data_IF_074378195503
#
_entry.id   IF_074378195503
#
_cell.length_a   1.000
_cell.length_b   1.000
_cell.length_c   1.000
_cell.angle_alpha   90.00
_cell.angle_beta   90.00
_cell.angle_gamma   90.00
#
_symmetry.space_group_name_H-M   'P 1'
#
loop_
_entity.id
_entity.type
_entity.pdbx_description
1 polymer ?
#
# COMPACT_ATOMS: atom_id res chain seq x y z
N UNK A 1 -9.27 25.49 27.67
CA UNK A 1 -9.91 24.31 26.33
C UNK A 1 -10.56 24.56 24.92
N UNK A 2 -11.42 26.24 25.39
CA UNK A 2 -11.32 26.62 24.27
C UNK A 2 -10.08 27.75 23.61
N UNK A 3 -9.10 27.90 24.15
CA UNK A 3 -7.57 28.51 23.43
C UNK A 3 -7.16 27.23 22.38
N UNK A 4 -6.94 25.81 23.12
CA UNK A 4 -6.67 24.71 22.31
C UNK A 4 -7.57 24.33 21.12
N UNK A 5 -8.74 24.55 20.82
CA UNK A 5 -9.48 24.73 20.14
C UNK A 5 -9.23 25.53 19.12
N UNK A 6 -9.45 26.95 19.23
CA UNK A 6 -8.79 27.70 18.62
C UNK A 6 -7.42 27.48 17.85
N UNK A 7 -6.55 27.21 18.51
CA UNK A 7 -5.26 26.62 17.82
C UNK A 7 -5.77 25.34 16.75
N UNK A 8 -6.10 24.61 17.08
CA UNK A 8 -6.26 23.92 16.17
C UNK A 8 -6.79 23.90 14.86
N UNK A 9 -8.31 24.67 15.03
CA UNK A 9 -8.62 25.44 13.76
C UNK A 9 -7.88 26.07 12.97
N UNK A 10 -6.94 26.86 13.57
CA UNK A 10 -5.88 27.77 12.59
C UNK A 10 -5.16 27.32 12.15
N UNK A 11 -4.42 26.01 12.77
CA UNK A 11 -3.55 24.97 12.29
C UNK A 11 -4.18 24.87 10.82
N UNK A 12 -5.33 23.75 11.23
CA UNK A 12 -6.36 23.17 9.89
C UNK A 12 -6.24 24.19 9.20
N UNK A 13 -6.82 25.56 8.89
CA UNK A 13 -6.76 26.78 7.83
C UNK A 13 -5.72 27.13 7.36
N UNK A 14 -4.61 27.21 8.50
CA UNK A 14 -3.05 27.27 7.55
C UNK A 14 -2.81 26.37 6.46
N UNK A 15 -2.79 24.82 7.12
CA UNK A 15 -3.00 23.56 5.83
C UNK A 15 -3.46 23.77 5.04
N UNK A 16 -4.91 24.11 5.22
CA UNK A 16 -6.36 24.63 3.75
C UNK A 16 -5.70 25.24 3.01
N UNK A 17 -5.04 26.56 3.36
CA UNK A 17 -4.48 27.93 2.50
C UNK A 17 -3.26 27.21 2.02
N UNK A 18 -2.23 26.42 2.29
CA UNK A 18 -1.14 26.31 2.36
C UNK A 18 -1.64 25.04 0.79
N UNK A 19 -2.83 24.23 1.11
CA UNK A 19 -2.83 23.23 -0.25
C UNK A 19 -3.50 24.23 -1.47
N UNK A 20 -4.36 24.93 -1.09
CA UNK A 20 -5.00 25.59 -2.29
C UNK A 20 -3.98 26.72 -3.04
N UNK A 21 -2.85 27.14 -2.62
CA UNK A 21 -1.71 28.29 -2.58
C UNK A 21 -1.21 27.01 -3.68
N UNK A 22 -0.92 25.71 -3.39
CA UNK A 22 0.20 24.69 -3.76
C UNK A 22 -0.39 23.51 -3.70
N UNK A 23 -0.80 22.64 -4.63
CA UNK A 23 -1.24 21.64 -4.39
C UNK A 23 -0.17 20.12 -4.48
N UNK A 24 1.31 20.15 -4.70
CA UNK A 24 2.67 19.97 -4.59
C UNK A 24 2.96 19.76 -3.09
N UNK A 25 3.10 20.34 -2.25
CA UNK A 25 2.61 20.87 -0.97
C UNK A 25 2.20 18.54 -0.55
N UNK A 26 1.41 18.01 -1.03
CA UNK A 26 0.62 17.02 -0.51
C UNK A 26 1.18 15.76 -1.59
N UNK A 27 2.08 16.34 -2.57
CA UNK A 27 2.83 15.44 -3.43
C UNK A 27 3.61 14.54 -3.05
N UNK A 28 3.24 13.46 -3.32
CA UNK A 28 4.94 12.21 -2.50
C UNK A 28 5.75 12.09 -3.48
N UNK A 29 6.92 12.41 -3.15
CA UNK A 29 7.92 12.89 -3.80
C UNK A 29 8.06 11.68 -4.61
N UNK A 30 8.84 11.89 -5.88
CA UNK A 30 9.20 11.02 -6.94
C UNK A 30 10.21 10.19 -6.29
N UNK A 31 11.22 10.22 -5.96
CA UNK A 31 12.07 9.32 -5.59
C UNK A 31 11.18 8.25 -4.52
N UNK A 32 10.35 8.63 -3.36
CA UNK A 32 9.37 7.87 -2.68
C UNK A 32 8.39 6.90 -3.93
N UNK A 33 7.99 7.33 -4.60
CA UNK A 33 6.87 6.90 -5.67
C UNK A 33 8.00 5.95 -6.37
N UNK A 34 8.97 6.36 -6.87
CA UNK A 34 9.73 5.18 -7.42
C UNK A 34 10.26 3.93 -6.52
N UNK A 35 10.59 3.82 -5.00
CA UNK A 35 10.59 2.97 -4.52
C UNK A 35 9.51 2.37 -4.04
N UNK A 36 8.44 2.80 -3.86
CA UNK A 36 6.96 2.20 -3.56
C UNK A 36 7.12 0.95 -5.04
N UNK A 37 7.06 1.46 -5.94
CA UNK A 37 7.15 0.65 -7.51
C UNK A 37 7.94 -0.35 -7.55
N UNK A 38 9.37 -0.05 -7.40
CA UNK A 38 10.27 -1.15 -7.21
C UNK A 38 10.10 -2.23 -6.39
N UNK A 39 9.39 -2.00 -4.99
CA UNK A 39 9.35 -2.98 -4.18
C UNK A 39 7.56 -4.16 -4.66
N UNK A 40 6.49 -3.30 -5.53
CA UNK A 40 5.84 -4.17 -6.04
C UNK A 40 6.44 -5.23 -7.45
N UNK A 41 7.57 -4.46 -7.97
CA UNK A 41 7.45 -5.90 -8.57
C UNK A 41 8.07 -7.63 -8.37
N UNK A 42 8.69 -7.17 -7.16
CA UNK A 42 8.82 -8.93 -6.72
C UNK A 42 7.62 -9.10 -5.75
N UNK A 43 6.45 -8.64 -4.97
CA UNK A 43 5.74 -8.62 -4.04
C UNK A 43 4.42 -8.61 -4.79
N UNK A 44 3.93 -8.15 -6.24
CA UNK A 44 3.56 -8.37 -7.19
C UNK A 44 3.74 -9.16 -8.33
N UNK A 45 4.25 -9.26 -9.11
CA UNK A 45 5.59 -10.01 -10.08
C UNK A 45 5.36 -11.42 -10.05
N UNK A 46 6.23 -11.80 -8.64
CA UNK A 46 6.47 -13.17 -8.56
C UNK A 46 4.71 -13.63 -8.30
N UNK A 47 3.67 -13.01 -7.71
CA UNK A 47 2.36 -13.89 -7.11
C UNK A 47 2.00 -14.35 -8.81
N UNK A 48 1.58 -13.08 -9.48
CA UNK A 48 1.14 -12.86 -10.84
C UNK A 48 1.59 -13.95 -11.52
N UNK A 49 2.58 -14.00 -11.96
CA UNK A 49 3.10 -14.97 -12.70
C UNK A 49 3.53 -16.57 -12.16
N UNK A 50 3.34 -16.02 -10.66
CA UNK A 50 3.27 -17.76 -10.20
C UNK A 50 1.83 -18.26 -10.08
N UNK A 51 0.93 -17.47 -10.16
CA UNK A 51 -0.53 -17.78 -10.71
C UNK A 51 -0.79 -18.29 -12.22
N UNK A 52 -0.29 -17.55 -12.84
CA UNK A 52 -0.56 -18.43 -14.48
C UNK A 52 0.74 -19.20 -14.64
N UNK A 53 1.62 -19.98 -13.91
CA UNK A 53 2.55 -20.51 -14.33
C UNK A 53 1.78 -21.83 -13.40
N UNK A 54 1.59 -21.78 -12.44
CA UNK A 54 0.67 -22.79 -11.80
C UNK A 54 -0.48 -23.28 -12.28
N UNK A 55 -1.45 -22.31 -12.98
CA UNK A 55 -2.45 -22.69 -14.05
C UNK A 55 -2.09 -23.34 -15.33
N UNK A 56 -0.87 -22.99 -15.55
CA UNK A 56 -0.60 -23.77 -17.15
C UNK A 56 0.58 -25.00 -16.37
N UNK A 57 1.16 -25.22 -15.22
CA UNK A 57 1.82 -26.45 -14.64
C UNK A 57 0.22 -27.49 -14.82
N UNK A 58 -0.90 -27.01 -13.95
CA UNK A 58 -1.75 -28.41 -13.97
C UNK A 58 -2.77 -28.47 -15.32
N UNK A 59 -2.57 -27.31 -16.39
CA UNK A 59 -2.78 -28.01 -17.30
C UNK A 59 -2.43 -28.84 -18.19
N UNK A 60 -0.51 -28.64 -18.10
CA UNK A 60 0.32 -29.48 -18.43
C UNK A 60 0.16 -30.97 -17.88
N UNK A 61 0.04 -31.25 -16.85
CA UNK A 61 -0.04 -32.29 -16.06
C UNK A 61 -1.86 -33.27 -16.55
N UNK A 62 -2.50 -32.09 -16.54
CA UNK A 62 -3.82 -32.62 -16.88
C UNK A 62 -3.68 -33.53 -18.69
N UNK A 63 -2.85 -32.38 -19.26
CA UNK A 63 -2.92 -33.19 -20.70
C UNK A 63 -1.92 -34.23 -21.04
N UNK A 64 -0.92 -34.37 -20.29
CA UNK A 64 0.53 -35.36 -20.72
C UNK A 64 0.51 -35.99 -19.38
N UNK A 65 0.39 -35.57 -17.97
CA UNK A 65 0.46 -37.36 -17.15
C UNK A 65 -1.11 -37.86 -16.79
N UNK A 66 -1.96 -37.72 -17.59
CA UNK A 66 -2.81 -38.42 -17.36
C UNK A 66 -3.60 -38.12 -15.69
N UNK A 67 -3.65 -36.67 -15.05
CA UNK A 67 -3.83 -36.48 -13.75
C UNK A 67 -4.86 -35.37 -13.78
N UNK A 68 -5.77 -35.97 -13.33
CA UNK A 68 -7.57 -35.37 -13.06
C UNK A 68 -7.13 -34.86 -11.62
N UNK A 69 -7.55 -33.25 -11.84
CA UNK A 69 -7.48 -32.17 -10.67
C UNK A 69 -9.21 -31.73 -10.40
N UNK A 70 -9.28 -31.59 -9.22
CA UNK A 70 -10.88 -31.01 -8.99
C UNK A 70 -10.85 -29.35 -9.43
N UNK A 71 -11.81 -28.88 -10.26
CA UNK A 71 -11.89 -27.33 -10.74
C UNK A 71 -11.26 -26.79 -9.50
N UNK A 72 -12.20 -26.95 -8.27
CA UNK A 72 -12.31 -26.43 -7.03
C UNK A 72 -10.51 -25.87 -6.91
N UNK A 73 -9.60 -27.19 -6.76
CA UNK A 73 -8.16 -27.22 -6.13
C UNK A 73 -7.63 -26.34 -7.19
N UNK A 74 -7.60 -26.19 -8.78
CA UNK A 74 -6.94 -25.56 -9.41
C UNK A 74 -7.37 -24.03 -9.07
N UNK A 75 -8.79 -23.96 -9.13
CA UNK A 75 -9.28 -22.05 -9.34
C UNK A 75 -8.78 -21.37 -7.70
N UNK A 76 -8.21 -22.48 -6.65
CA UNK A 76 -8.32 -21.83 -5.78
C UNK A 76 -6.88 -21.90 -5.30
N UNK A 77 -6.27 -22.63 -5.76
CA UNK A 77 -4.13 -22.28 -5.62
C UNK A 77 -4.36 -21.35 -6.90
N UNK A 78 -4.66 -21.35 -7.76
CA UNK A 78 -4.05 -19.85 -8.55
C UNK A 78 -4.64 -18.52 -8.03
N UNK A 79 -6.10 -18.37 -7.57
CA UNK A 79 -6.86 -17.38 -6.97
C UNK A 79 -6.04 -17.00 -5.41
N UNK A 80 -5.15 -17.88 -4.74
CA UNK A 80 -4.60 -17.45 -3.66
C UNK A 80 -3.14 -17.33 -3.77
N UNK A 81 -2.25 -17.20 -4.85
CA UNK A 81 -1.25 -16.69 -5.49
C UNK A 81 -1.89 -15.28 -5.64
N UNK A 82 -2.86 -15.06 -6.53
CA UNK A 82 -3.43 -13.67 -6.29
C UNK A 82 -3.39 -12.71 -6.06
N UNK A 83 -4.27 -14.11 -4.31
CA UNK A 83 -4.89 -13.08 -3.24
C UNK A 83 -3.04 -12.82 -2.69
N UNK A 84 -2.21 -13.26 -2.42
CA UNK A 84 -0.71 -12.65 -2.16
C UNK A 84 -0.20 -11.67 -2.86
N UNK A 85 -0.14 -11.55 -4.38
CA UNK A 85 -0.20 -10.39 -5.19
C UNK A 85 -0.75 -9.28 -4.26
N UNK A 86 -1.84 -9.20 -4.27
CA UNK A 86 -2.64 -8.19 -3.28
C UNK A 86 -2.57 -7.39 -2.09
N UNK A 87 -2.19 -8.69 -1.46
CA UNK A 87 -1.66 -8.09 0.00
C UNK A 87 0.09 -7.31 -0.73
N UNK A 88 0.33 -8.20 -1.34
CA UNK A 88 1.63 -7.71 -1.73
C UNK A 88 1.82 -5.92 -2.31
N UNK A 89 0.74 -5.44 -2.71
CA UNK A 89 0.42 -4.07 -3.07
C UNK A 89 0.62 -3.29 -1.90
N UNK A 90 -0.20 -3.98 -1.17
CA UNK A 90 -0.55 -2.79 0.38
C UNK A 90 0.84 -2.73 0.95
N UNK A 91 2.04 -3.90 0.96
CA UNK A 91 3.15 -4.00 1.71
C UNK A 91 3.96 -3.20 1.04
N UNK A 92 3.83 -3.12 -0.64
CA UNK A 92 4.91 -2.91 -1.44
C UNK A 92 4.77 -1.26 -1.11
N UNK A 93 4.11 -0.61 -0.90
CA UNK A 93 3.64 0.84 -0.48
C UNK A 93 3.98 1.06 0.68
N UNK A 94 3.64 0.59 2.28
CA UNK A 94 3.78 0.86 3.54
C UNK A 94 5.16 0.30 3.99
N UNK A 95 5.97 -0.81 3.30
CA UNK A 95 7.28 -1.27 3.61
C UNK A 95 8.25 0.02 3.09
N UNK A 96 8.29 0.40 2.16
CA UNK A 96 8.98 1.94 1.86
C UNK A 96 9.46 2.75 2.35
N UNK A 97 10.45 3.06 2.35
CA UNK A 97 11.33 4.89 2.84
C UNK A 97 10.48 5.42 2.09
N UNK A 98 9.38 6.37 3.14
CA UNK A 98 9.34 7.11 3.00
C UNK A 98 9.63 8.81 2.85
N UNK A 99 11.13 8.38 3.67
CA UNK A 99 12.42 9.81 3.63
C UNK A 99 12.82 9.74 2.78
N UNK A 100 12.61 10.92 1.74
CA UNK A 100 13.13 11.15 0.55
C UNK A 100 15.42 10.99 0.59
N UNK A 101 15.22 11.37 1.54
CA UNK A 101 17.73 11.37 1.75
C UNK A 101 17.77 9.83 2.45
N UNK A 102 16.29 8.80 2.80
CA UNK A 102 16.83 7.55 3.65
C UNK A 102 16.50 6.81 2.01
N UNK A 103 17.24 5.57 1.81
CA UNK A 103 16.46 4.44 0.99
C UNK A 103 15.61 3.28 1.52
N UNK A 104 16.14 2.90 2.76
CA UNK A 104 15.53 2.14 3.86
C UNK A 104 16.02 0.49 3.76
N UNK A 105 15.33 -0.10 4.71
CA UNK A 105 16.05 -1.65 4.51
C UNK A 105 15.46 -2.75 3.31
N UNK A 106 15.94 -3.56 3.21
CA UNK A 106 15.83 -4.30 2.50
C UNK A 106 14.68 -4.84 2.29
N UNK A 107 13.67 -6.04 3.46
CA UNK A 107 12.76 -5.61 3.11
C UNK A 107 11.48 -4.84 3.54
N UNK A 108 12.02 -3.66 4.61
CA UNK A 108 11.16 -2.81 4.67
C UNK A 108 10.09 -3.03 5.73
N UNK A 109 10.51 -3.71 6.65
CA UNK A 109 9.92 -4.13 8.00
C UNK A 109 9.78 -3.09 8.97
N UNK A 110 10.71 -2.51 9.23
CA UNK A 110 10.78 -0.75 10.19
C UNK A 110 9.99 0.28 9.46
N UNK A 111 10.15 0.39 8.73
CA UNK A 111 9.38 1.21 7.20
C UNK A 111 7.83 0.79 7.55
N UNK A 112 7.73 -0.24 7.65
CA UNK A 112 6.34 -0.70 7.51
C UNK A 112 5.72 -0.55 8.75
N UNK A 113 5.99 -0.83 10.04
CA UNK A 113 5.81 -0.68 11.47
C UNK A 113 5.76 1.06 11.41
N UNK A 114 6.57 1.92 10.87
CA UNK A 114 6.23 3.53 11.15
C UNK A 114 4.84 3.63 10.30
N UNK A 115 5.02 3.66 9.20
CA UNK A 115 4.41 3.93 7.82
C UNK A 115 2.82 3.65 8.32
N UNK A 116 2.72 2.39 8.95
CA UNK A 116 1.62 2.21 9.01
C UNK A 116 1.00 3.18 10.73
N UNK A 117 1.46 3.00 11.72
CA UNK A 117 1.96 4.31 12.51
C UNK A 117 1.74 5.72 12.32
N UNK A 118 2.32 6.35 11.12
CA UNK A 118 1.75 7.50 10.31
C UNK A 118 0.78 7.39 9.70
N UNK A 119 0.14 6.39 9.30
CA UNK A 119 -0.96 6.25 8.58
C UNK A 119 -2.15 6.27 9.78
N UNK A 120 -2.21 5.20 10.55
CA UNK A 120 -3.17 5.68 12.02
C UNK A 120 -3.07 7.28 12.40
N UNK A 121 -2.12 7.45 12.93
CA UNK A 121 -2.89 9.10 13.02
C UNK A 121 -2.84 10.09 12.36
N UNK A 122 -2.36 9.66 10.92
CA UNK A 122 -2.71 10.31 9.92
C UNK A 122 -4.56 10.58 9.46
N UNK A 123 -5.09 9.23 9.83
CA UNK A 123 -6.65 9.11 10.24
C UNK A 123 -7.15 9.56 10.95
N UNK A 124 -6.32 9.60 12.24
CA UNK A 124 -7.26 10.52 13.74
C UNK A 124 -7.61 11.57 13.46
N UNK A 125 -6.41 12.20 12.63
CA UNK A 125 -6.14 13.94 12.42
C UNK A 125 -6.99 14.24 11.58
N UNK A 126 -7.38 13.47 10.07
CA UNK A 126 -8.26 13.95 9.56
C UNK A 126 -9.65 13.64 9.89
N UNK A 127 -10.26 12.94 10.85
CA UNK A 127 -11.45 12.82 11.36
C UNK A 127 -11.76 13.83 12.27
N UNK A 128 -10.40 14.19 13.07
CA UNK A 128 -10.77 15.63 14.35
C UNK A 128 -11.10 16.98 13.56
N UNK A 129 -10.06 16.64 12.38
CA UNK A 129 -10.11 17.83 11.59
C UNK A 129 -11.43 17.99 10.81
N UNK A 130 -12.08 17.09 10.70
CA UNK A 130 -13.99 17.06 9.78
C UNK A 130 -14.54 17.59 10.83
N UNK A 131 -14.55 16.71 12.27
CA UNK A 131 -14.95 17.29 13.18
C UNK A 131 -15.15 19.10 13.93
N UNK A 132 -14.17 19.70 13.65
CA UNK A 132 -13.80 20.83 13.73
C UNK A 132 -14.47 21.67 12.62
N UNK A 133 -14.60 21.09 11.23
CA UNK A 133 -15.21 22.29 10.51
C UNK A 133 -16.15 22.01 10.36
N UNK A 134 -17.38 21.46 10.86
CA UNK A 134 -18.65 21.11 11.35
C UNK A 134 -18.90 22.40 12.54
N UNK A 135 -17.96 22.67 13.04
CA UNK A 135 -18.63 23.62 14.44
C UNK A 135 -17.82 25.27 13.91
#
# INVERSE_FOLDING_TARGET
KQDAELRAIAEMRAVDDALREDAAVAAIPEKVAMRMGKRMLPFVGIPLFGSMGTFVAFWYLATYKDMEFQPAAVATTTVAFLAVGLLGITYSVLSASWDPDREGSAFGADEFNRNVGELKEGLSRSRENALLRER
#
